data_IF_957429093735
#
_entry.id   IF_957429093735
#
_cell.length_a   1.000
_cell.length_b   1.000
_cell.length_c   1.000
_cell.angle_alpha   90.00
_cell.angle_beta   90.00
_cell.angle_gamma   90.00
#
_symmetry.space_group_name_H-M   'P 1'
#
loop_
_entity.id
_entity.type
_entity.pdbx_description
1 polymer ?
#
# COMPACT_ATOMS: atom_id res chain seq x y z
N UNK A 1 1.24 -8.30 19.66
CA UNK A 1 0.81 -7.75 18.58
C UNK A 1 0.57 -6.57 18.81
N UNK A 2 1.43 -5.46 18.72
CA UNK A 2 0.66 -4.29 19.22
C UNK A 2 0.12 -3.66 17.97
N UNK A 3 -1.51 -3.78 17.41
CA UNK A 3 -1.86 -3.37 16.26
C UNK A 3 -2.12 -1.59 16.44
N UNK A 4 -1.41 -1.22 15.67
CA UNK A 4 -1.44 0.45 15.36
C UNK A 4 -3.15 0.60 15.09
N UNK A 5 -3.68 0.83 15.99
CA UNK A 5 -5.39 1.32 15.26
C UNK A 5 -4.98 2.82 14.95
N UNK A 6 -5.06 3.14 14.21
CA UNK A 6 -5.60 4.77 13.74
C UNK A 6 -7.19 4.70 14.34
N UNK A 7 -7.38 5.93 14.89
CA UNK A 7 -8.78 6.37 14.95
C UNK A 7 -9.49 8.04 14.20
N UNK A 8 -10.20 7.18 12.92
CA UNK A 8 -10.33 7.83 12.04
C UNK A 8 -12.10 8.61 12.53
N UNK A 9 -12.68 9.88 12.73
CA UNK A 9 -14.13 9.92 12.84
C UNK A 9 -14.32 9.14 14.00
N UNK A 10 -13.66 8.28 15.33
CA UNK A 10 -14.03 7.61 16.35
C UNK A 10 -14.51 5.90 15.51
N UNK A 11 -14.43 5.69 14.48
CA UNK A 11 -14.12 4.38 13.63
C UNK A 11 -12.65 4.07 13.36
N UNK A 12 -12.30 3.41 14.38
CA UNK A 12 -10.64 2.39 14.26
C UNK A 12 -11.00 1.90 12.54
N UNK A 13 -8.99 2.45 11.90
CA UNK A 13 -9.12 1.55 10.98
C UNK A 13 -7.65 1.15 10.99
N UNK A 14 -7.62 -0.19 10.49
CA UNK A 14 -6.59 -1.13 10.07
C UNK A 14 -5.66 -0.20 9.52
N UNK A 15 -4.16 0.74 9.76
CA UNK A 15 -3.23 1.38 9.20
C UNK A 15 -2.80 0.10 8.05
N UNK A 16 -3.03 -0.86 8.28
CA UNK A 16 -2.69 -1.66 7.12
C UNK A 16 -3.49 -2.28 6.10
N UNK A 17 -3.34 -2.43 5.11
CA UNK A 17 -4.48 -3.07 3.88
C UNK A 17 -4.66 -4.63 4.13
N UNK A 18 -6.06 -4.62 4.18
CA UNK A 18 -6.37 -5.86 4.33
C UNK A 18 -6.35 -6.83 2.88
N UNK A 19 -6.30 -6.09 1.91
CA UNK A 19 -5.77 -6.75 0.99
C UNK A 19 -5.23 -5.56 -0.17
N UNK A 20 -3.79 -6.41 -1.18
CA UNK A 20 -3.27 -5.50 -2.15
C UNK A 20 -3.32 -6.24 -3.49
N UNK A 21 -3.38 -5.10 -4.39
CA UNK A 21 -3.11 -5.08 -5.62
C UNK A 21 -1.58 -5.63 -5.78
N UNK A 22 -1.10 -6.38 -6.71
CA UNK A 22 0.05 -6.75 -7.48
C UNK A 22 0.08 -6.23 -8.50
N UNK A 23 0.47 -5.28 -9.58
CA UNK A 23 1.17 -5.82 -10.70
C UNK A 23 2.50 -5.89 -10.92
N UNK A 24 2.69 -7.16 -11.76
CA UNK A 24 3.88 -7.19 -12.44
C UNK A 24 4.30 -6.29 -13.53
N UNK A 25 5.43 -5.85 -14.12
CA UNK A 25 5.81 -5.47 -14.63
C UNK A 25 7.41 -6.28 -15.18
N UNK A 26 7.52 -6.43 -16.70
CA UNK A 26 8.83 -6.71 -16.86
C UNK A 26 9.70 -5.28 -17.76
N UNK A 27 10.72 -5.07 -17.16
CA UNK A 27 11.52 -3.96 -17.29
C UNK A 27 13.12 -4.55 -18.20
N UNK A 28 13.37 -3.48 -19.42
CA UNK A 28 14.71 -3.74 -19.27
C UNK A 28 15.66 -3.12 -18.71
N UNK A 29 16.50 -3.99 -17.95
CA UNK A 29 17.41 -2.88 -17.24
C UNK A 29 18.85 -3.70 -17.51
N UNK A 30 20.17 -2.42 -16.94
CA UNK A 30 21.21 -2.57 -16.99
C UNK A 30 21.42 -4.42 -16.17
N UNK A 31 22.26 -5.47 -16.78
CA UNK A 31 22.12 -6.78 -16.02
C UNK A 31 23.20 -6.00 -14.78
N UNK A 32 22.32 -7.19 -13.67
CA UNK A 32 23.09 -6.39 -12.18
C UNK A 32 24.07 -6.88 -11.57
N UNK A 33 24.75 -7.66 -12.41
CA UNK A 33 26.15 -8.43 -12.11
C UNK A 33 27.00 -7.54 -13.31
N UNK A 34 27.98 -6.92 -11.94
CA UNK A 34 29.28 -5.72 -12.65
C UNK A 34 29.40 -6.29 -14.10
N UNK A 35 30.34 -7.40 -13.94
CA UNK A 35 30.61 -7.72 -14.97
C UNK A 35 30.00 -7.75 -16.55
N UNK A 36 28.92 -7.80 -16.33
CA UNK A 36 27.62 -8.21 -17.00
C UNK A 36 26.67 -7.19 -17.56
N UNK A 37 27.22 -6.20 -17.70
CA UNK A 37 26.57 -4.11 -17.25
C UNK A 37 25.71 -4.17 -18.25
N UNK A 38 27.43 -3.92 -19.45
CA UNK A 38 27.36 -4.27 -20.72
C UNK A 38 26.18 -5.10 -21.57
N UNK A 39 25.26 -5.64 -21.14
CA UNK A 39 24.28 -6.25 -21.75
C UNK A 39 22.69 -5.74 -20.83
N UNK A 40 21.83 -6.16 -21.59
CA UNK A 40 20.00 -5.72 -21.22
C UNK A 40 19.98 -7.10 -20.69
N UNK A 41 19.16 -7.07 -19.33
CA UNK A 41 18.82 -8.09 -18.67
C UNK A 41 16.77 -7.79 -18.18
N UNK A 42 15.93 -8.50 -19.14
CA UNK A 42 14.71 -8.74 -18.39
C UNK A 42 14.17 -8.40 -16.98
N UNK A 43 14.25 -7.71 -16.53
CA UNK A 43 13.77 -7.68 -14.58
C UNK A 43 12.30 -7.51 -14.71
N UNK A 44 12.33 -8.80 -13.71
CA UNK A 44 10.68 -8.64 -13.19
C UNK A 44 10.23 -7.41 -11.76
N UNK A 45 9.51 -6.34 -12.44
CA UNK A 45 9.18 -5.55 -11.25
C UNK A 45 7.69 -5.40 -10.78
N UNK A 46 7.56 -5.73 -9.30
CA UNK A 46 6.61 -5.66 -8.94
C UNK A 46 6.38 -4.25 -7.63
N UNK A 47 5.12 -3.64 -8.17
CA UNK A 47 4.69 -2.58 -7.62
C UNK A 47 3.28 -3.26 -6.77
N UNK A 48 3.12 -3.05 -5.31
CA UNK A 48 2.08 -3.35 -4.57
C UNK A 48 0.90 -2.15 -4.00
N UNK A 49 -0.13 -1.89 -4.31
CA UNK A 49 -1.35 -0.89 -4.56
C UNK A 49 -2.23 -1.44 -3.33
N UNK A 50 -2.57 -0.90 -1.99
CA UNK A 50 -3.53 -1.10 -1.43
C UNK A 50 -4.62 -1.43 -2.21
N UNK A 51 -5.40 -2.10 -2.10
CA UNK A 51 -7.13 -2.59 -2.35
C UNK A 51 -8.01 -2.60 -2.09
N UNK A 52 -7.68 -2.31 -0.47
CA UNK A 52 -8.80 -2.36 0.19
C UNK A 52 -8.27 -2.39 1.93
N UNK A 53 -9.30 -1.61 2.63
CA UNK A 53 -9.09 -1.69 4.08
C UNK A 53 -9.68 -2.30 5.08
N UNK A 54 -9.41 -2.81 5.99
CA UNK A 54 -11.08 -3.13 7.30
C UNK A 54 -11.07 -2.33 7.91
N UNK A 55 -11.91 -2.22 9.11
CA UNK A 55 -12.20 -1.32 10.06
C UNK A 55 -12.24 -1.99 10.70
N UNK A 56 -11.92 -1.98 12.60
CA UNK A 56 -12.15 -3.33 13.59
C UNK A 56 -13.18 -3.27 13.58
N UNK A 57 -14.71 -2.76 13.22
CA UNK A 57 -16.28 -3.05 13.10
C UNK A 57 -16.50 -4.42 11.60
N UNK A 58 -15.62 -4.40 11.51
CA UNK A 58 -15.49 -5.25 9.71
C UNK A 58 -16.18 -4.81 8.56
N UNK A 59 -16.13 -3.63 8.41
CA UNK A 59 -16.28 -2.92 7.33
C UNK A 59 -15.45 -3.02 6.23
N UNK A 60 -15.66 -3.05 5.19
CA UNK A 60 -14.58 -2.96 4.40
C UNK A 60 -14.64 -1.43 3.01
N UNK A 61 -13.42 -1.07 3.16
CA UNK A 61 -13.30 0.72 2.57
C UNK A 61 -12.02 0.23 1.31
N UNK A 62 -12.55 0.86 0.23
CA UNK A 62 -11.71 1.48 -0.83
C UNK A 62 -10.78 2.40 -0.27
N UNK A 63 -9.43 1.98 -1.09
CA UNK A 63 -8.50 3.28 -0.47
C UNK A 63 -8.65 4.67 -0.93
N UNK A 64 -9.63 4.57 -2.31
CA UNK A 64 -9.96 6.01 -2.62
C UNK A 64 -11.17 6.80 -1.53
N UNK A 65 -11.49 6.16 -1.09
CA UNK A 65 -12.98 6.36 -0.47
C UNK A 65 -11.81 6.88 1.13
N UNK A 66 -10.76 6.13 1.03
CA UNK A 66 -10.43 6.23 2.83
C UNK A 66 -9.09 7.63 2.79
N UNK A 67 -8.18 7.71 1.15
CA UNK A 67 -8.06 8.66 0.87
C UNK A 67 -8.31 10.05 0.80
N UNK A 68 -9.77 9.94 0.32
CA UNK A 68 -10.52 11.32 0.74
C UNK A 68 -10.54 11.66 1.73
N UNK A 69 -11.12 10.97 3.45
CA UNK A 69 -11.50 10.75 4.49
C UNK A 69 -10.64 11.32 4.77
N UNK A 70 -9.43 10.67 4.41
CA UNK A 70 -7.76 11.33 5.45
C UNK A 70 -7.60 12.47 5.04
N UNK A 71 -7.48 13.65 3.83
CA UNK A 71 -7.48 14.31 2.85
C UNK A 71 -8.37 15.74 4.04
N UNK A 72 -10.34 14.91 3.53
CA UNK A 72 -10.81 15.94 4.19
C UNK A 72 -10.85 16.19 5.86
N UNK A 73 -10.97 15.01 6.41
CA UNK A 73 -10.80 15.17 8.05
C UNK A 73 -9.32 15.48 8.86
N UNK A 74 -8.22 15.44 7.65
CA UNK A 74 -6.93 15.62 8.64
C UNK A 74 -5.82 13.95 9.29
N UNK A 75 -4.92 14.18 9.44
CA UNK A 75 -4.39 13.23 10.47
C UNK A 75 -4.36 13.09 11.69
N UNK A 76 -5.81 13.37 11.99
CA UNK A 76 -6.51 13.33 13.51
C UNK A 76 -6.36 12.21 13.90
N UNK A 77 -5.21 11.49 13.89
CA UNK A 77 -5.34 10.54 14.90
C UNK A 77 -5.40 11.03 16.26
N UNK A 78 -6.55 10.89 16.51
CA UNK A 78 -6.47 11.24 18.44
C UNK A 78 -5.59 10.56 19.23
N UNK A 79 -4.65 10.34 19.77
CA UNK A 79 -3.41 9.28 20.57
C UNK A 79 -4.53 8.32 21.09
#
# INVERSE_FOLDING_TARGET
MNINLSTFNGVPVFQTPYAVTVHVSWELRRHPIAKRRRRWSAVRVESRSPACFRTPQGLFMHPAVFARLREHFGAYTLP
#
